data_IF_317227388473
#
_entry.id   IF_317227388473
#
_cell.length_a   1.000
_cell.length_b   1.000
_cell.length_c   1.000
_cell.angle_alpha   90.00
_cell.angle_beta   90.00
_cell.angle_gamma   90.00
#
_symmetry.space_group_name_H-M   'P 1'
#
loop_
_entity.id
_entity.type
_entity.pdbx_description
1 polymer ?
#
# COMPACT_ATOMS: atom_id res chain seq x y z
N UNK A 1 25.77 6.11 6.37
CA UNK A 1 26.58 6.48 5.38
C UNK A 1 25.98 5.25 4.06
N UNK A 2 25.97 5.64 3.08
CA UNK A 2 25.84 7.00 1.88
C UNK A 2 24.53 6.79 1.36
N UNK A 3 23.88 8.64 1.56
CA UNK A 3 22.86 8.91 0.67
C UNK A 3 23.88 9.47 -0.78
N UNK A 4 23.28 8.77 -1.68
CA UNK A 4 24.18 9.18 -3.44
C UNK A 4 23.46 10.64 -3.45
N UNK A 5 24.25 10.97 -3.78
CA UNK A 5 24.59 12.35 -4.57
C UNK A 5 22.52 12.78 -5.19
N UNK A 6 22.17 11.48 -6.08
CA UNK A 6 21.46 11.59 -6.66
C UNK A 6 19.72 11.51 -5.77
N UNK A 7 20.23 10.97 -4.54
CA UNK A 7 18.96 10.75 -3.74
C UNK A 7 18.72 11.86 -3.03
N UNK A 8 19.66 12.98 -2.72
CA UNK A 8 19.23 14.14 -2.11
C UNK A 8 18.74 15.19 -3.15
N UNK A 9 19.11 14.91 -4.39
CA UNK A 9 18.71 15.69 -5.54
C UNK A 9 16.86 15.54 -5.67
N UNK A 10 16.30 14.10 -5.79
CA UNK A 10 14.97 14.27 -5.44
C UNK A 10 14.42 15.08 -4.25
N UNK A 11 14.90 14.69 -3.02
CA UNK A 11 14.44 15.32 -1.68
C UNK A 11 14.80 16.72 -1.96
N UNK A 12 15.72 17.08 -2.91
CA UNK A 12 15.48 18.81 -2.80
C UNK A 12 15.03 19.68 -3.93
N UNK A 13 14.44 18.38 -5.12
CA UNK A 13 13.96 19.37 -6.28
C UNK A 13 12.27 19.33 -6.00
N UNK A 14 12.06 18.08 -5.50
CA UNK A 14 10.44 17.68 -4.91
C UNK A 14 10.21 18.36 -3.96
N UNK A 15 9.85 19.49 -3.30
CA UNK A 15 10.39 19.98 -2.14
C UNK A 15 8.28 19.77 -1.59
N UNK A 16 7.31 19.50 -2.38
CA UNK A 16 6.36 18.81 -2.04
C UNK A 16 6.89 17.14 -2.40
N UNK A 17 5.71 16.54 -1.52
CA UNK A 17 5.75 14.50 -1.67
C UNK A 17 4.47 14.94 -2.86
N UNK A 18 4.60 13.94 -4.15
CA UNK A 18 4.00 13.83 -5.47
C UNK A 18 2.73 12.96 -4.51
N UNK A 19 1.49 13.27 -4.87
CA UNK A 19 0.62 12.01 -4.71
C UNK A 19 0.82 10.69 -5.34
N UNK A 20 1.90 10.66 -6.16
CA UNK A 20 2.23 8.89 -6.79
C UNK A 20 3.51 8.79 -6.12
N UNK A 21 3.86 8.85 -5.23
CA UNK A 21 5.13 8.41 -4.75
C UNK A 21 4.82 7.31 -3.89
N UNK A 22 3.93 7.11 -3.17
CA UNK A 22 3.34 5.61 -2.55
C UNK A 22 3.01 4.59 -3.96
N UNK A 23 2.26 5.20 -4.63
CA UNK A 23 2.24 3.85 -6.07
C UNK A 23 3.47 3.43 -6.30
N UNK A 24 4.40 4.16 -6.62
CA UNK A 24 5.63 3.85 -6.66
C UNK A 24 6.43 2.96 -5.82
N UNK A 25 6.53 3.98 -4.44
CA UNK A 25 7.40 3.21 -3.67
C UNK A 25 6.65 2.11 -2.78
N UNK A 26 5.89 1.68 -2.80
CA UNK A 26 5.10 0.49 -1.95
C UNK A 26 4.00 -0.26 -2.56
N UNK A 27 3.17 0.58 -3.39
CA UNK A 27 2.04 -0.34 -4.04
C UNK A 27 2.81 -1.14 -5.16
N UNK A 28 2.94 -0.72 -5.88
CA UNK A 28 3.60 -1.87 -7.27
C UNK A 28 4.72 -2.63 -6.64
N UNK A 29 5.62 -2.47 -5.53
CA UNK A 29 6.76 -3.12 -4.88
C UNK A 29 6.00 -4.35 -4.10
N UNK A 30 4.60 -3.94 -3.40
CA UNK A 30 3.87 -5.02 -2.53
C UNK A 30 3.04 -5.97 -3.03
N UNK A 31 3.45 -5.48 -5.12
CA UNK A 31 2.32 -6.61 -5.94
C UNK A 31 3.43 -7.32 -5.78
N UNK A 32 4.87 -6.57 -6.56
CA UNK A 32 5.91 -7.79 -7.13
C UNK A 32 6.17 -8.64 -5.72
N UNK A 33 6.37 -8.35 -4.64
CA UNK A 33 7.07 -9.03 -3.28
C UNK A 33 5.82 -10.07 -2.78
N UNK A 34 4.32 -9.94 -3.05
CA UNK A 34 3.70 -10.91 -2.30
C UNK A 34 2.88 -11.19 -2.98
N UNK A 35 2.38 -10.54 -4.41
CA UNK A 35 1.61 -11.76 -5.64
C UNK A 35 2.00 -12.78 -6.22
N UNK A 36 1.56 -13.21 -6.64
CA UNK A 36 1.33 -14.66 -7.76
C UNK A 36 1.89 -14.53 -8.63
N UNK A 37 2.21 -15.19 -9.80
CA UNK A 37 1.89 -14.75 -11.16
C UNK A 37 0.91 -14.21 -12.44
N UNK A 38 -0.10 -14.39 -11.40
CA UNK A 38 -1.60 -14.52 -12.39
C UNK A 38 -1.75 -13.57 -11.77
N UNK A 39 -1.95 -12.67 -10.48
CA UNK A 39 -2.26 -11.45 -9.51
C UNK A 39 -1.20 -10.12 -10.39
N UNK A 40 0.41 -10.56 -10.40
CA UNK A 40 1.24 -9.90 -11.26
C UNK A 40 0.94 -9.85 -12.70
N UNK A 41 0.64 -10.91 -13.73
CA UNK A 41 0.23 -10.03 -14.70
C UNK A 41 -1.03 -9.25 -14.86
N UNK A 42 -1.85 -9.99 -13.99
CA UNK A 42 -2.92 -9.27 -14.15
C UNK A 42 -3.12 -7.29 -13.27
N UNK A 43 -1.96 -7.17 -12.81
CA UNK A 43 -2.46 -6.00 -11.77
C UNK A 43 -0.64 -4.96 -12.41
N UNK A 44 0.47 -5.62 -12.60
CA UNK A 44 1.70 -4.97 -12.46
C UNK A 44 1.57 -4.03 -13.79
N UNK A 45 1.01 -4.98 -15.15
CA UNK A 45 1.14 -4.18 -16.20
C UNK A 45 0.08 -3.25 -16.46
N UNK A 46 -0.78 -2.71 -15.30
CA UNK A 46 -1.99 -1.81 -15.18
C UNK A 46 -0.83 -0.84 -14.71
N UNK A 47 -1.00 -0.90 -13.24
CA UNK A 47 0.13 -0.14 -12.30
C UNK A 47 0.99 0.25 -12.83
N UNK A 48 1.65 -0.01 -13.61
CA UNK A 48 2.99 0.60 -14.22
C UNK A 48 2.32 1.38 -15.64
N UNK A 49 2.09 1.05 -16.19
CA UNK A 49 1.27 1.78 -17.36
C UNK A 49 0.48 2.91 -16.78
N UNK A 50 0.78 3.26 -15.50
CA UNK A 50 -0.29 4.43 -14.93
C UNK A 50 -2.00 3.95 -15.01
N UNK A 51 -2.43 2.93 -15.65
CA UNK A 51 -4.14 2.59 -15.61
C UNK A 51 -4.57 2.40 -14.49
N UNK A 52 -3.59 2.54 -13.42
CA UNK A 52 -4.22 2.50 -11.95
C UNK A 52 -3.73 2.81 -11.11
N UNK A 53 -3.96 3.68 -10.08
CA UNK A 53 -3.07 4.17 -9.24
C UNK A 53 -3.79 3.74 -7.87
N UNK A 54 -2.77 3.06 -7.11
CA UNK A 54 -3.13 2.51 -5.41
C UNK A 54 -2.03 3.04 -4.84
N UNK A 55 -1.96 2.72 -3.50
CA UNK A 55 -1.51 3.04 -2.26
C UNK A 55 -1.38 1.81 -1.77
N UNK A 56 -0.59 1.69 -0.12
CA UNK A 56 -0.41 0.79 0.72
C UNK A 56 -0.74 0.99 2.05
N UNK A 57 -2.33 0.46 1.69
CA UNK A 57 -3.12 0.89 3.33
C UNK A 57 -2.92 -0.03 4.90
N UNK A 58 -1.81 0.14 5.70
CA UNK A 58 -1.67 -0.41 6.78
C UNK A 58 -2.06 0.09 7.44
N UNK A 59 -1.15 1.37 8.03
CA UNK A 59 -1.74 1.99 9.09
C UNK A 59 -3.07 2.39 9.69
N UNK A 60 -3.60 2.39 11.03
CA UNK A 60 -4.64 2.49 11.33
C UNK A 60 -4.82 3.61 12.21
N UNK A 61 -5.84 4.33 13.04
CA UNK A 61 -6.22 5.51 13.68
C UNK A 61 -5.71 5.11 14.89
N UNK A 62 -5.73 3.94 15.72
CA UNK A 62 -5.00 3.38 16.94
C UNK A 62 -3.88 2.94 17.09
N UNK A 63 -3.34 2.18 15.30
CA UNK A 63 -2.23 1.77 15.35
C UNK A 63 -0.97 1.60 14.22
N UNK A 64 0.21 2.44 14.50
CA UNK A 64 0.56 2.53 13.33
C UNK A 64 2.60 1.60 13.84
N UNK A 65 2.86 1.43 15.05
CA UNK A 65 3.91 0.74 15.36
C UNK A 65 3.92 -0.29 15.77
N UNK A 66 2.62 -0.77 16.29
CA UNK A 66 2.30 -2.07 17.06
C UNK A 66 1.39 -2.84 15.97
N UNK A 67 1.62 -3.42 14.94
CA UNK A 67 1.13 -4.27 13.83
C UNK A 67 -0.03 -5.15 13.99
N UNK A 68 0.83 -5.85 15.18
CA UNK A 68 -0.35 -7.16 15.53
C UNK A 68 -1.42 -6.66 16.39
N UNK A 69 -1.54 -5.51 16.56
CA UNK A 69 -2.83 -4.95 16.99
C UNK A 69 -4.09 -4.35 16.17
N UNK A 70 -3.76 -4.05 14.88
CA UNK A 70 -4.66 -3.77 13.90
C UNK A 70 -5.87 -4.72 13.84
N UNK A 71 -6.99 -3.71 13.64
CA UNK A 71 -8.60 -4.07 13.96
C UNK A 71 -8.96 -4.26 12.85
N UNK A 72 -8.63 -4.07 11.72
CA UNK A 72 -9.29 -4.08 10.13
C UNK A 72 -9.08 -5.84 10.27
N UNK A 73 -10.60 -6.25 10.15
CA UNK A 73 -10.68 -7.68 9.78
C UNK A 73 -11.27 -8.15 8.11
N UNK A 74 -10.60 -9.15 7.71
CA UNK A 74 -10.86 -9.40 6.75
C UNK A 74 -11.16 -11.09 6.53
N UNK A 75 -13.03 -11.00 6.82
CA UNK A 75 -12.99 -12.49 6.64
C UNK A 75 -13.85 -13.54 5.66
N UNK A 76 -13.30 -14.74 5.43
CA UNK A 76 -13.66 -15.17 4.45
C UNK A 76 -14.80 -16.02 4.03
N UNK A 77 -15.85 -15.75 3.49
CA UNK A 77 -17.07 -16.18 3.07
C UNK A 77 -16.63 -17.23 2.51
N UNK A 78 -17.04 -18.76 2.91
CA UNK A 78 -16.97 -19.74 1.90
C UNK A 78 -18.20 -19.75 0.88
N UNK A 79 -19.38 -18.82 0.36
CA UNK A 79 -20.81 -19.11 -0.03
C UNK A 79 -20.26 -18.41 -0.91
N UNK A 80 -19.68 -17.08 -1.01
CA UNK A 80 -18.87 -16.63 -1.84
C UNK A 80 -18.08 -16.44 -2.47
N UNK A 81 -17.31 -17.22 -1.62
CA UNK A 81 -15.62 -17.52 -2.22
C UNK A 81 -14.61 -15.50 -2.11
N UNK A 82 -15.36 -15.06 -1.32
CA UNK A 82 -14.88 -13.63 -0.80
C UNK A 82 -14.50 -13.62 0.34
N UNK A 83 -13.47 -12.45 -0.20
CA UNK A 83 -13.09 -11.64 1.65
C UNK A 83 -13.97 -10.40 2.25
N UNK A 84 -14.45 -10.87 3.60
CA UNK A 84 -15.32 -9.02 3.76
C UNK A 84 -14.24 -8.71 4.60
N UNK A 85 -14.23 -7.42 4.34
CA UNK A 85 -13.13 -6.19 4.93
C UNK A 85 -14.34 -5.56 5.86
N UNK A 86 -13.78 -5.35 6.71
CA UNK A 86 -14.72 -4.31 7.87
C UNK A 86 -13.44 -4.05 8.50
N UNK A 87 -13.92 -2.76 9.34
CA UNK A 87 -13.36 -1.68 10.17
C UNK A 87 -14.48 -1.75 11.51
N UNK A 88 -14.56 -2.39 12.23
CA UNK A 88 -15.37 -2.41 13.62
C UNK A 88 -15.34 -0.92 14.33
N UNK A 89 -14.12 -0.70 14.47
CA UNK A 89 -13.99 0.47 15.33
C UNK A 89 -13.79 1.81 14.88
N UNK A 90 -13.74 2.98 15.53
CA UNK A 90 -13.44 4.24 14.58
C UNK A 90 -12.22 4.57 14.36
N UNK A 91 -11.19 3.32 15.47
CA UNK A 91 -9.48 3.31 15.76
C UNK A 91 -8.76 2.40 14.37
N UNK A 92 -9.79 1.65 14.39
CA UNK A 92 -9.67 0.50 13.02
C UNK A 92 -9.65 1.50 11.72
N UNK A 93 -9.92 2.87 11.34
CA UNK A 93 -10.04 3.53 10.10
C UNK A 93 -8.24 3.30 9.87
N UNK A 94 -8.06 3.06 8.03
CA UNK A 94 -6.57 3.31 7.37
C UNK A 94 -6.74 4.54 8.16
N UNK A 95 -5.55 5.14 8.32
CA UNK A 95 -4.95 6.28 8.63
C UNK A 95 -3.50 6.86 7.94
N UNK A 96 -3.67 7.91 7.47
CA UNK A 96 -1.68 8.47 6.83
C UNK A 96 -2.15 7.89 5.19
N UNK A 97 -2.05 6.64 4.78
CA UNK A 97 -1.83 6.22 3.32
C UNK A 97 -2.67 7.14 1.85
#
# INVERSE_FOLDING_TARGET
ANATYRSLLHAAVFKDNSPFSLHFAMFIPAILGQADEEQKKYWLKRASNMEIIGTYAQTELGHGTFIRGLETTATYDPQTEEFVLHSPTLTAYKWWP
#
